data_IF_703536037729
#
_entry.id   IF_703536037729
#
_cell.length_a   1.000
_cell.length_b   1.000
_cell.length_c   1.000
_cell.angle_alpha   90.00
_cell.angle_beta   90.00
_cell.angle_gamma   90.00
#
_symmetry.space_group_name_H-M   'P 1'
#
loop_
_entity.id
_entity.type
_entity.pdbx_description
1 polymer ?
#
# COMPACT_ATOMS: atom_id res chain seq x y z
N UNK A 1 22.29 6.55 -7.64
CA UNK A 1 21.75 7.94 -7.10
C UNK A 1 22.46 8.98 -6.35
N UNK A 2 23.00 9.89 -6.04
CA UNK A 2 23.78 11.14 -5.38
C UNK A 2 23.14 12.03 -4.73
N UNK A 3 23.10 12.73 -3.87
CA UNK A 3 23.13 13.66 -3.01
C UNK A 3 23.69 14.99 -3.28
N UNK A 4 23.79 16.23 -2.74
CA UNK A 4 24.79 16.92 -2.20
C UNK A 4 24.56 17.02 -0.70
N UNK A 5 25.44 17.64 0.18
CA UNK A 5 25.36 18.47 0.91
C UNK A 5 26.66 19.46 1.31
N UNK A 6 26.01 20.70 1.67
CA UNK A 6 26.73 21.89 1.99
C UNK A 6 26.78 22.14 3.22
N UNK A 7 27.51 23.41 3.67
CA UNK A 7 27.52 24.01 4.83
C UNK A 7 27.84 25.83 4.45
N UNK A 8 27.59 26.89 5.15
CA UNK A 8 28.16 27.98 5.39
C UNK A 8 28.86 28.81 6.64
N UNK A 9 29.93 28.87 6.95
CA UNK A 9 30.01 29.53 8.15
C UNK A 9 29.51 31.22 8.19
N UNK A 10 28.96 31.37 9.01
CA UNK A 10 28.22 32.75 9.15
C UNK A 10 28.64 33.56 10.60
N UNK A 11 29.90 32.93 11.43
CA UNK A 11 30.61 33.42 12.68
C UNK A 11 31.95 32.56 12.11
N UNK A 12 32.95 33.51 12.69
CA UNK A 12 34.23 33.31 13.21
C UNK A 12 35.65 33.18 12.57
N UNK A 13 36.53 32.71 12.62
CA UNK A 13 37.83 33.48 11.64
C UNK A 13 37.79 33.18 10.04
N UNK A 14 37.00 32.47 9.62
CA UNK A 14 36.67 32.01 7.98
C UNK A 14 35.30 32.55 7.95
N UNK A 15 34.71 33.77 7.83
CA UNK A 15 33.52 34.31 7.66
C UNK A 15 32.88 34.11 6.44
N UNK A 16 32.11 33.45 5.91
CA UNK A 16 31.67 33.36 4.68
C UNK A 16 32.43 32.44 4.00
N UNK A 17 33.00 31.58 4.45
CA UNK A 17 33.99 30.20 4.09
C UNK A 17 32.55 29.12 3.90
N UNK A 18 32.38 28.61 2.85
CA UNK A 18 31.40 27.92 2.02
C UNK A 18 32.26 26.16 2.19
N UNK A 19 31.75 25.09 2.55
CA UNK A 19 31.93 23.91 1.93
C UNK A 19 30.47 22.84 1.31
N UNK A 20 30.87 22.44 0.20
CA UNK A 20 29.75 21.18 -0.67
C UNK A 20 30.90 20.47 -1.30
N UNK A 21 29.77 18.75 -0.79
CA UNK A 21 30.64 18.13 -1.77
C UNK A 21 29.47 17.17 -1.84
N UNK A 22 29.83 15.43 -2.72
CA UNK A 22 28.60 14.47 -2.96
C UNK A 22 28.55 13.92 -2.14
N UNK A 23 27.54 12.82 -2.16
CA UNK A 23 27.02 12.02 -1.05
C UNK A 23 26.54 10.96 -2.07
N UNK A 24 26.51 9.46 -1.68
CA UNK A 24 26.67 8.62 -2.54
C UNK A 24 26.44 7.15 -1.38
N UNK A 25 26.50 5.82 -2.05
CA UNK A 25 26.07 4.47 -1.39
C UNK A 25 24.22 4.28 -0.40
N UNK A 26 24.58 5.57 0.37
CA UNK A 26 23.14 5.23 1.10
C UNK A 26 22.58 6.66 0.50
N UNK A 27 22.17 7.45 -0.13
CA UNK A 27 21.75 8.78 -0.50
C UNK A 27 20.12 8.84 -0.21
N UNK A 28 20.34 9.80 1.25
CA UNK A 28 18.55 10.20 1.84
C UNK A 28 19.16 11.64 2.38
N UNK A 29 17.94 12.13 2.60
CA UNK A 29 18.03 13.82 2.96
C UNK A 29 19.29 13.87 4.00
N UNK A 30 18.45 13.10 4.97
CA UNK A 30 19.15 12.94 6.30
C UNK A 30 20.16 12.45 6.23
N UNK A 31 20.91 11.81 5.45
CA UNK A 31 22.16 11.21 5.06
C UNK A 31 23.20 12.09 4.62
N UNK A 32 22.24 13.57 3.66
CA UNK A 32 23.53 14.80 3.41
C UNK A 32 23.46 15.64 4.65
N UNK A 33 21.92 15.87 5.32
CA UNK A 33 22.27 16.63 6.33
C UNK A 33 23.08 16.33 7.33
N UNK A 34 23.28 15.32 7.97
CA UNK A 34 24.16 14.28 9.01
C UNK A 34 25.54 14.84 8.75
N UNK A 35 25.59 14.60 7.11
CA UNK A 35 27.64 14.78 6.55
C UNK A 35 27.96 16.25 6.60
N UNK A 36 26.38 16.98 6.53
CA UNK A 36 26.79 18.92 6.56
C UNK A 36 27.60 18.78 8.28
N UNK A 37 26.87 18.55 9.15
CA UNK A 37 26.81 18.72 10.12
C UNK A 37 28.59 17.89 10.70
N UNK A 38 28.81 17.20 10.56
CA UNK A 38 30.02 16.64 10.57
C UNK A 38 31.13 16.93 9.90
N UNK A 39 30.93 17.66 8.61
CA UNK A 39 31.86 18.29 7.87
C UNK A 39 32.55 19.70 8.56
N UNK A 40 31.07 20.08 8.80
CA UNK A 40 31.27 21.69 9.70
C UNK A 40 31.72 21.61 11.11
N UNK A 41 31.86 20.39 11.24
CA UNK A 41 32.66 20.10 13.01
C UNK A 41 33.90 19.80 12.94
N UNK A 42 34.39 19.20 11.60
CA UNK A 42 35.56 19.16 11.12
C UNK A 42 36.71 20.48 11.09
N UNK A 43 35.93 20.83 10.50
CA UNK A 43 36.35 22.80 10.07
C UNK A 43 36.34 23.50 11.58
N UNK A 44 35.36 23.30 12.05
CA UNK A 44 36.00 23.91 13.63
C UNK A 44 37.07 23.94 14.71
N UNK A 45 37.49 25.06 14.96
CA UNK A 45 38.29 24.81 15.75
C UNK A 45 38.34 24.06 17.28
N UNK A 46 39.90 23.41 17.86
CA UNK A 46 39.14 22.95 19.48
C UNK A 46 38.96 24.05 20.42
N UNK A 47 38.25 23.32 21.12
CA UNK A 47 37.50 24.60 22.52
C UNK A 47 36.68 25.36 22.23
N UNK A 48 36.11 25.18 20.99
CA UNK A 48 35.22 26.29 20.39
C UNK A 48 33.51 25.94 21.02
N UNK A 49 33.00 26.74 21.05
CA UNK A 49 31.38 26.49 21.32
C UNK A 49 30.71 26.71 19.81
N UNK A 50 30.25 25.79 19.03
CA UNK A 50 29.94 26.06 17.71
C UNK A 50 28.41 25.98 17.84
N UNK A 51 27.48 26.92 16.93
CA UNK A 51 25.80 26.86 17.03
C UNK A 51 26.16 26.08 15.41
N UNK A 52 25.26 25.35 14.87
CA UNK A 52 24.51 24.95 14.01
C UNK A 52 23.13 25.13 14.03
N UNK A 53 22.95 25.99 12.68
CA UNK A 53 21.29 26.33 12.75
C UNK A 53 21.16 24.99 11.87
N UNK A 54 20.35 24.65 11.59
CA UNK A 54 19.37 23.39 11.11
C UNK A 54 17.66 22.94 10.81
N UNK A 55 17.17 23.00 9.47
CA UNK A 55 15.44 22.60 10.25
C UNK A 55 15.13 21.30 10.07
N UNK A 56 16.85 20.58 9.72
CA UNK A 56 16.50 18.88 10.41
C UNK A 56 16.15 18.66 11.52
N UNK A 57 15.40 18.38 12.08
CA UNK A 57 14.66 18.26 13.44
C UNK A 57 15.28 16.60 13.78
N UNK A 58 15.20 16.10 12.83
CA UNK A 58 15.41 14.42 13.31
C UNK A 58 17.27 14.89 14.02
N UNK A 59 17.83 15.80 13.18
CA UNK A 59 19.05 15.46 13.04
C UNK A 59 19.40 16.23 14.74
N UNK A 60 18.64 17.11 15.00
CA UNK A 60 18.46 17.68 16.47
C UNK A 60 18.32 17.13 17.57
N UNK A 61 17.57 15.83 17.22
CA UNK A 61 16.36 14.95 18.36
C UNK A 61 17.77 13.98 18.49
N UNK A 62 18.30 13.44 17.48
CA UNK A 62 19.29 11.96 17.32
C UNK A 62 21.17 12.79 18.25
N UNK A 63 21.28 14.15 17.65
CA UNK A 63 22.25 14.77 18.20
C UNK A 63 21.93 14.82 20.05
N UNK A 64 21.04 15.40 20.08
CA UNK A 64 20.68 15.37 21.32
C UNK A 64 20.49 14.15 22.10
N UNK A 65 20.00 13.35 21.79
CA UNK A 65 19.91 11.68 22.20
C UNK A 65 21.42 10.74 22.55
N UNK A 66 22.56 11.26 21.47
CA UNK A 66 23.43 10.65 21.27
C UNK A 66 24.60 11.56 22.22
N UNK A 67 24.41 12.87 22.59
CA UNK A 67 25.42 13.25 23.40
C UNK A 67 25.01 12.86 24.81
N UNK A 68 23.40 12.88 25.27
CA UNK A 68 22.90 12.64 26.96
C UNK A 68 22.91 11.26 27.42
N UNK A 69 23.38 10.33 26.11
CA UNK A 69 23.33 9.17 26.71
C UNK A 69 24.57 8.20 26.90
N UNK A 70 25.00 7.46 27.21
CA UNK A 70 25.60 6.14 26.84
C UNK A 70 24.76 5.44 26.09
N UNK A 71 24.82 4.57 24.88
CA UNK A 71 24.51 3.75 24.00
C UNK A 71 24.82 2.81 23.93
N UNK A 72 24.06 1.36 24.04
CA UNK A 72 24.47 0.25 23.54
C UNK A 72 24.48 0.02 22.25
N UNK A 73 25.22 -1.54 21.51
CA UNK A 73 25.49 -1.05 20.31
C UNK A 73 24.12 -1.91 19.70
N UNK A 74 22.92 -2.34 20.06
CA UNK A 74 21.96 -2.64 20.17
C UNK A 74 20.80 -1.03 19.83
N UNK A 75 21.29 -0.29 20.64
CA UNK A 75 20.82 1.13 20.19
C UNK A 75 21.34 2.12 19.35
N UNK A 76 22.78 1.79 19.23
CA UNK A 76 23.09 2.61 17.95
C UNK A 76 22.95 2.09 16.29
N UNK A 77 22.98 0.32 16.34
CA UNK A 77 22.37 0.28 14.95
C UNK A 77 21.04 -0.21 15.29
N UNK A 78 20.10 0.93 15.48
CA UNK A 78 18.83 1.22 15.37
C UNK A 78 18.86 2.59 15.22
N UNK A 79 19.90 3.36 14.93
CA UNK A 79 20.14 5.09 14.37
C UNK A 79 20.32 4.92 13.13
N UNK A 80 19.50 5.73 12.13
CA UNK A 80 19.99 6.29 11.13
C UNK A 80 20.92 6.90 11.25
N UNK A 81 22.59 6.57 9.90
CA UNK A 81 23.73 6.94 9.62
C UNK A 81 24.39 7.10 11.21
N UNK A 82 24.74 6.01 11.57
CA UNK A 82 24.78 5.61 13.06
C UNK A 82 26.58 5.97 12.78
N UNK A 83 26.72 5.25 11.35
CA UNK A 83 28.68 5.65 11.80
C UNK A 83 29.14 6.94 11.41
N UNK A 84 28.72 7.81 10.89
CA UNK A 84 28.57 9.36 10.77
C UNK A 84 28.17 9.65 12.54
N UNK A 85 27.13 9.69 13.09
CA UNK A 85 27.04 10.18 14.23
C UNK A 85 28.15 9.56 15.57
N UNK A 86 28.66 8.63 15.42
CA UNK A 86 30.07 7.94 15.61
C UNK A 86 31.13 8.86 15.65
N UNK A 87 31.44 9.35 14.24
CA UNK A 87 32.39 10.62 13.87
C UNK A 87 32.31 11.70 14.33
N UNK A 88 30.91 11.85 14.41
CA UNK A 88 30.81 13.21 15.08
C UNK A 88 30.90 13.20 16.85
N UNK A 89 30.56 12.27 17.50
CA UNK A 89 31.05 12.03 18.26
C UNK A 89 32.09 12.41 18.91
N UNK A 90 32.65 11.81 18.00
CA UNK A 90 34.70 11.43 18.02
C UNK A 90 35.12 12.45 17.83
N UNK A 91 34.57 13.47 16.95
CA UNK A 91 35.17 14.81 16.54
C UNK A 91 34.86 15.87 17.80
N UNK A 92 33.29 15.75 18.15
CA UNK A 92 33.11 16.52 19.64
C UNK A 92 33.95 16.40 20.17
N UNK A 93 34.20 15.27 21.08
CA UNK A 93 35.46 14.66 22.37
C UNK A 93 36.65 15.04 21.67
N UNK A 94 36.97 14.57 20.89
CA UNK A 94 38.83 14.90 20.65
C UNK A 94 39.38 16.47 20.45
N UNK A 95 38.12 17.35 19.86
CA UNK A 95 38.26 18.41 20.14
C UNK A 95 38.21 19.05 21.31
N UNK A 96 37.11 18.93 22.10
CA UNK A 96 36.61 19.26 23.03
C UNK A 96 35.54 20.62 22.97
N UNK A 97 34.54 20.46 21.60
CA UNK A 97 33.72 21.22 21.21
C UNK A 97 32.43 21.32 22.05
N UNK A 98 32.25 22.54 22.38
CA UNK A 98 30.72 22.86 23.44
C UNK A 98 29.37 23.36 21.53
N UNK A 99 28.66 22.08 21.55
CA UNK A 99 27.94 22.30 20.24
C UNK A 99 26.35 22.25 20.76
N UNK A 100 25.91 23.01 19.77
CA UNK A 100 24.34 23.57 19.97
C UNK A 100 24.13 22.97 18.86
N UNK A 101 22.82 22.66 18.46
CA UNK A 101 21.88 22.71 17.43
C UNK A 101 20.68 23.11 17.66
N UNK A 102 20.40 24.45 16.92
CA UNK A 102 19.06 25.28 16.36
C UNK A 102 18.47 24.93 15.66
N UNK A 103 17.12 24.51 15.46
CA UNK A 103 15.85 24.52 14.54
C UNK A 103 15.39 25.71 14.08
N UNK A 104 15.86 25.80 12.26
CA UNK A 104 15.08 26.89 11.57
C UNK A 104 14.26 26.10 11.53
N UNK A 105 12.95 27.03 10.46
CA UNK A 105 11.76 26.90 10.07
C UNK A 105 12.02 26.71 8.38
N UNK A 106 11.97 25.52 7.62
CA UNK A 106 12.48 25.29 6.53
C UNK A 106 11.23 26.21 5.42
N UNK A 107 12.06 26.96 4.64
CA UNK A 107 11.45 27.93 3.43
C UNK A 107 10.77 29.16 4.43
N UNK A 108 11.44 29.72 5.79
CA UNK A 108 10.99 30.97 6.13
C UNK A 108 11.64 32.07 5.77
N UNK A 109 12.17 31.92 4.60
CA UNK A 109 13.04 33.45 3.71
C UNK A 109 14.55 33.65 4.07
N UNK A 110 14.70 32.73 5.08
CA UNK A 110 16.13 32.86 5.62
C UNK A 110 16.98 32.51 4.15
N UNK A 111 18.12 34.07 4.00
CA UNK A 111 19.08 34.16 3.28
C UNK A 111 20.07 32.76 3.00
N UNK A 112 20.43 32.79 4.22
CA UNK A 112 21.61 31.64 4.16
C UNK A 112 21.41 30.40 3.99
N UNK A 113 20.04 29.99 4.39
CA UNK A 113 19.47 28.90 4.73
C UNK A 113 19.30 28.57 2.75
N UNK A 114 18.55 29.17 1.60
CA UNK A 114 18.71 29.50 0.76
C UNK A 114 19.73 29.46 -0.08
N UNK A 115 20.87 29.83 0.57
CA UNK A 115 21.82 29.71 -0.51
C UNK A 115 22.84 28.32 -0.17
N UNK A 116 22.74 27.95 0.80
CA UNK A 116 23.10 26.39 1.41
C UNK A 116 22.16 25.01 0.67
N UNK A 117 21.54 25.41 0.52
CA UNK A 117 20.02 24.75 -0.49
C UNK A 117 20.59 24.39 -1.88
N UNK A 118 20.80 25.79 -2.48
CA UNK A 118 21.48 25.79 -3.66
C UNK A 118 22.95 25.03 -3.85
N UNK A 119 23.91 25.79 -2.91
CA UNK A 119 25.25 25.06 -2.76
C UNK A 119 24.86 23.29 -2.74
N UNK A 120 24.29 22.81 -1.55
CA UNK A 120 24.55 21.50 -2.01
C UNK A 120 23.18 20.90 -3.11
N UNK A 121 22.26 21.60 -3.47
CA UNK A 121 21.78 20.73 -4.89
C UNK A 121 23.12 21.37 -6.42
N UNK A 122 23.97 21.83 -5.84
CA UNK A 122 24.98 21.93 -7.47
C UNK A 122 25.98 20.83 -7.39
N UNK A 123 25.88 20.68 -5.78
CA UNK A 123 26.92 19.54 -5.06
C UNK A 123 26.59 17.96 -5.56
N UNK A 124 25.61 18.07 -6.38
CA UNK A 124 24.61 16.48 -6.19
C UNK A 124 25.84 15.92 -7.45
N UNK A 125 26.60 16.51 -8.10
CA UNK A 125 27.46 15.68 -9.03
C UNK A 125 28.82 15.91 -8.58
N UNK A 126 29.23 16.53 -7.83
CA UNK A 126 30.57 16.50 -6.82
C UNK A 126 30.81 14.93 -6.61
N UNK A 127 32.62 14.97 -6.81
CA UNK A 127 32.94 13.92 -6.34
C UNK A 127 32.04 13.32 -4.32
N UNK A 128 31.30 12.48 -4.61
CA UNK A 128 31.09 11.97 -2.95
C UNK A 128 32.20 11.70 -2.09
N UNK A 129 31.96 13.13 -1.07
CA UNK A 129 33.15 12.67 0.43
C UNK A 129 33.27 10.61 1.16
N UNK A 130 34.48 10.36 1.06
CA UNK A 130 34.50 9.26 1.83
C UNK A 130 34.95 9.44 3.24
N UNK A 131 35.40 8.90 4.47
CA UNK A 131 35.99 8.98 5.26
C UNK A 131 36.22 7.70 5.87
N UNK A 132 37.09 7.42 7.07
CA UNK A 132 37.35 5.85 7.02
C UNK A 132 36.53 5.13 8.30
N UNK A 133 36.16 4.51 8.11
CA UNK A 133 34.69 3.93 9.34
C UNK A 133 35.61 2.87 10.18
N UNK A 134 36.94 2.47 10.29
CA UNK A 134 37.81 1.98 10.98
C UNK A 134 37.69 3.09 12.69
N UNK A 135 37.69 2.29 13.14
CA UNK A 135 38.10 2.71 14.83
C UNK A 135 36.17 3.64 15.24
N UNK A 136 35.22 3.23 14.80
CA UNK A 136 33.90 3.96 15.28
C UNK A 136 33.64 3.74 16.95
N UNK A 137 34.53 3.24 17.70
CA UNK A 137 34.55 3.52 18.98
C UNK A 137 34.11 2.75 19.52
N UNK A 138 32.48 2.64 20.34
CA UNK A 138 31.13 1.56 20.85
C UNK A 138 31.32 0.36 19.79
N UNK A 139 31.38 0.80 18.52
CA UNK A 139 30.61 -0.35 17.88
C UNK A 139 32.11 -1.38 17.33
N UNK A 140 32.26 -2.56 17.76
CA UNK A 140 33.21 -3.45 17.65
C UNK A 140 33.26 -3.87 15.99
N UNK A 141 32.09 -4.04 15.47
CA UNK A 141 31.87 -4.63 14.06
C UNK A 141 30.67 -3.47 13.66
N UNK A 142 31.27 -2.75 12.59
CA UNK A 142 29.54 -2.49 11.70
C UNK A 142 29.00 -3.11 10.34
N UNK A 143 27.95 -3.54 10.68
CA UNK A 143 27.01 -4.44 9.46
C UNK A 143 27.18 -3.70 8.19
N UNK A 144 28.12 -4.32 7.41
CA UNK A 144 28.10 -4.21 5.68
C UNK A 144 27.17 -5.18 4.85
N UNK A 145 26.95 -4.78 3.80
CA UNK A 145 26.14 -5.01 2.31
C UNK A 145 26.93 -5.18 1.56
N UNK A 146 27.53 -6.46 0.88
CA UNK A 146 28.78 -6.06 0.17
C UNK A 146 29.81 -4.85 0.43
N UNK A 147 30.24 -4.37 -0.55
CA UNK A 147 31.38 -2.82 -0.12
C UNK A 147 30.79 -1.80 0.82
N UNK A 148 29.53 -1.85 0.91
CA UNK A 148 28.58 -0.57 1.67
C UNK A 148 28.23 -0.99 3.23
N UNK A 149 28.52 -0.17 3.86
CA UNK A 149 27.92 0.06 5.41
C UNK A 149 26.50 0.21 5.57
N UNK A 150 25.86 -0.57 5.71
CA UNK A 150 24.45 -0.59 6.34
C UNK A 150 24.18 0.72 7.35
N UNK A 151 23.75 1.99 6.59
CA UNK A 151 23.39 3.57 7.32
C UNK A 151 22.34 3.71 7.70
N UNK A 152 21.78 2.27 7.64
CA UNK A 152 19.80 2.54 8.11
C UNK A 152 20.29 1.28 9.40
N UNK A 153 18.74 1.81 10.05
CA UNK A 153 18.38 0.37 10.88
C UNK A 153 18.39 -0.66 10.74
N UNK A 154 19.13 -1.64 11.18
CA UNK A 154 19.90 -2.88 10.94
C UNK A 154 18.87 -3.82 10.75
N UNK A 155 18.34 -3.67 11.96
CA UNK A 155 16.84 -4.36 12.26
C UNK A 155 16.03 -4.27 10.88
N UNK A 156 15.51 -3.27 10.38
CA UNK A 156 14.55 -3.13 9.00
C UNK A 156 15.79 -3.60 7.91
N UNK A 157 16.56 -3.04 8.17
CA UNK A 157 17.22 -4.13 6.69
C UNK A 157 17.13 -5.38 6.70
N UNK A 158 17.46 -5.42 8.01
CA UNK A 158 17.67 -7.30 7.87
C UNK A 158 16.07 -8.15 7.17
N UNK A 159 15.08 -7.19 8.44
CA UNK A 159 13.52 -7.43 7.97
C UNK A 159 13.31 -7.14 6.20
N UNK A 160 14.00 -6.36 5.85
CA UNK A 160 13.38 -6.00 4.39
C UNK A 160 13.63 -7.03 3.58
N UNK A 161 15.38 -7.39 3.41
CA UNK A 161 15.78 -8.34 2.79
C UNK A 161 15.11 -10.06 3.41
N UNK A 162 14.82 -10.36 4.40
CA UNK A 162 14.03 -11.71 4.96
C UNK A 162 12.39 -11.19 3.99
N UNK A 163 12.17 -9.88 3.89
CA UNK A 163 10.66 -9.72 3.14
C UNK A 163 10.72 -10.23 1.75
N UNK A 164 12.17 -10.21 1.12
CA UNK A 164 12.15 -9.71 -0.27
C UNK A 164 12.54 -11.34 -1.16
N UNK A 165 13.26 -12.21 0.37
CA UNK A 165 13.64 -13.49 0.20
C UNK A 165 12.80 -14.10 0.00
N UNK A 166 11.57 -13.78 1.23
CA UNK A 166 10.29 -14.96 1.40
C UNK A 166 9.25 -14.27 0.56
N UNK A 167 8.80 -13.57 -0.25
CA UNK A 167 8.72 -13.12 -1.39
C UNK A 167 8.29 -13.71 -2.67
N UNK A 168 10.52 -13.85 -3.27
CA UNK A 168 11.01 -14.26 -4.09
C UNK A 168 10.47 -15.95 -4.03
N UNK A 169 11.12 -16.71 -2.85
CA UNK A 169 10.77 -18.06 -2.49
C UNK A 169 9.56 -18.80 -2.63
N UNK A 170 8.61 -17.83 -2.08
CA UNK A 170 7.47 -17.93 -2.54
C UNK A 170 6.76 -17.81 -4.02
N UNK A 171 7.31 -17.05 -4.73
CA UNK A 171 6.84 -17.04 -5.94
C UNK A 171 7.44 -18.04 -7.19
N UNK A 172 8.79 -18.28 -6.66
CA UNK A 172 10.03 -19.26 -7.23
C UNK A 172 8.87 -20.52 -7.36
N UNK A 173 8.03 -20.87 -6.25
CA UNK A 173 7.29 -22.49 -6.21
C UNK A 173 6.84 -22.52 -7.72
N UNK A 174 7.21 -23.74 -8.14
CA UNK A 174 6.84 -24.51 -9.32
C UNK A 174 4.83 -24.33 -9.12
N UNK A 175 4.36 -24.61 -8.48
CA UNK A 175 2.68 -23.90 -8.07
C UNK A 175 2.57 -23.04 -7.85
N UNK A 176 3.04 -22.07 -7.87
CA UNK A 176 2.68 -20.53 -7.68
C UNK A 176 3.23 -19.86 -9.49
N UNK A 177 4.10 -20.27 -10.02
CA UNK A 177 4.17 -20.03 -11.35
C UNK A 177 3.82 -20.06 -12.41
N UNK A 178 2.70 -21.36 -12.01
CA UNK A 178 1.59 -21.54 -12.71
C UNK A 178 0.22 -20.41 -13.34
N UNK A 179 0.15 -19.92 -11.87
CA UNK A 179 -0.71 -18.81 -11.49
C UNK A 179 -0.06 -17.51 -12.08
N UNK A 180 0.86 -16.83 -11.32
CA UNK A 180 1.83 -15.84 -11.28
C UNK A 180 2.99 -16.33 -12.55
N UNK A 181 2.94 -15.60 -13.52
CA UNK A 181 3.74 -15.47 -14.36
C UNK A 181 4.94 -14.58 -14.16
N UNK A 182 6.03 -14.52 -14.50
CA UNK A 182 7.44 -13.73 -14.12
C UNK A 182 7.17 -12.71 -14.99
N UNK A 183 6.15 -12.17 -15.81
CA UNK A 183 6.05 -11.31 -16.41
C UNK A 183 5.53 -10.44 -16.24
N UNK A 184 5.92 -9.15 -15.93
CA UNK A 184 5.98 -7.45 -15.43
C UNK A 184 4.28 -7.29 -16.11
N UNK A 185 4.00 -7.68 -17.27
CA UNK A 185 2.67 -7.59 -17.77
C UNK A 185 1.01 -7.96 -16.52
N UNK A 186 1.27 -9.62 -16.63
CA UNK A 186 0.75 -9.97 -15.57
C UNK A 186 0.93 -9.52 -14.14
N UNK A 187 2.08 -9.63 -13.82
CA UNK A 187 1.86 -8.75 -12.25
C UNK A 187 1.61 -6.97 -12.18
N UNK A 188 1.17 -6.18 -13.35
CA UNK A 188 0.43 -5.10 -13.06
C UNK A 188 -0.91 -5.37 -13.35
N UNK A 189 -1.30 -6.95 -13.78
CA UNK A 189 -2.79 -6.76 -14.07
C UNK A 189 -3.40 -7.97 -12.55
N UNK A 190 -2.97 -7.16 -11.49
CA UNK A 190 -3.47 -7.97 -10.04
C UNK A 190 -3.40 -6.58 -9.29
N UNK A 191 -4.86 -6.79 -8.87
CA UNK A 191 -4.71 -5.84 -7.25
C UNK A 191 -4.17 -6.19 -6.80
N UNK A 192 -3.27 -6.34 -6.13
CA UNK A 192 -2.54 -6.79 -4.60
C UNK A 192 -3.22 -6.33 -3.35
N UNK A 193 -3.73 -5.45 -3.08
CA UNK A 193 -4.40 -4.99 -2.05
C UNK A 193 -5.90 -5.09 -2.06
N UNK A 194 -6.47 -5.59 -3.07
CA UNK A 194 -7.75 -6.21 -2.91
C UNK A 194 -7.51 -7.66 -2.27
N UNK A 195 -6.99 -8.44 -3.18
CA UNK A 195 -6.08 -9.43 -3.25
C UNK A 195 -6.11 -9.64 -1.63
N UNK A 196 -5.08 -8.82 -1.20
CA UNK A 196 -4.87 -8.92 0.63
C UNK A 196 -6.08 -8.53 1.58
N UNK A 197 -6.44 -7.86 1.11
CA UNK A 197 -7.89 -7.45 1.52
C UNK A 197 -9.19 -8.38 2.20
N UNK A 198 -9.17 -9.43 0.99
CA UNK A 198 -9.58 -10.62 1.57
C UNK A 198 -9.18 -11.69 1.75
N UNK A 199 -7.68 -11.35 2.17
CA UNK A 199 -7.26 -12.88 2.73
C UNK A 199 -6.87 -12.25 4.09
N UNK A 200 -6.82 -11.06 4.38
CA UNK A 200 -6.86 -10.05 6.04
C UNK A 200 -7.91 -10.64 6.48
N UNK A 201 -7.71 -10.53 8.08
CA UNK A 201 -8.46 -10.66 9.23
C UNK A 201 -8.59 -9.20 9.72
N UNK A 202 -9.88 -8.50 9.98
CA UNK A 202 -9.65 -7.35 10.42
C UNK A 202 -10.85 -7.83 12.09
N UNK A 203 -10.71 -8.48 12.64
CA UNK A 203 -11.50 -8.91 13.80
C UNK A 203 -10.58 -9.36 15.29
N UNK A 204 -10.80 -8.99 15.76
CA UNK A 204 -9.44 -9.49 17.01
C UNK A 204 -9.72 -10.51 18.11
N UNK A 205 -10.91 -11.28 16.68
CA UNK A 205 -11.41 -12.90 17.58
C UNK A 205 -11.36 -13.55 16.65
N UNK A 206 -11.31 -15.40 16.54
CA UNK A 206 -11.06 -15.97 15.69
C UNK A 206 -12.06 -17.11 15.86
N UNK A 207 -13.18 -17.24 14.36
CA UNK A 207 -13.79 -18.46 14.84
C UNK A 207 -13.51 -19.14 13.98
N UNK A 208 -14.23 -21.16 14.09
CA UNK A 208 -13.86 -21.91 13.20
C UNK A 208 -14.47 -21.71 11.90
N UNK A 209 -15.37 -20.86 11.33
CA UNK A 209 -16.15 -20.67 9.83
C UNK A 209 -15.21 -19.80 9.20
N UNK A 210 -14.60 -18.69 10.04
CA UNK A 210 -13.78 -17.78 9.51
C UNK A 210 -12.27 -18.49 9.62
N UNK A 211 -11.59 -19.48 9.96
CA UNK A 211 -10.64 -20.00 9.83
C UNK A 211 -10.44 -21.08 8.61
N UNK A 212 -11.76 -21.44 8.95
CA UNK A 212 -11.88 -22.58 7.61
C UNK A 212 -11.60 -21.87 5.68
N UNK A 213 -13.05 -21.14 6.20
CA UNK A 213 -12.95 -19.73 4.74
C UNK A 213 -11.39 -19.51 4.38
N UNK A 214 -10.62 -19.43 5.31
CA UNK A 214 -9.03 -18.46 5.48
C UNK A 214 -8.61 -20.03 4.43
N UNK A 215 -8.09 -20.91 5.54
CA UNK A 215 -7.56 -22.17 5.30
C UNK A 215 -7.89 -22.71 3.53
N UNK A 216 -9.35 -22.23 3.11
CA UNK A 216 -10.17 -22.98 2.12
C UNK A 216 -9.30 -21.89 0.93
N UNK A 217 -9.23 -20.76 1.29
CA UNK A 217 -8.63 -18.98 0.39
C UNK A 217 -6.82 -19.54 0.43
N UNK A 218 -6.28 -19.63 1.57
CA UNK A 218 -5.15 -20.01 1.27
C UNK A 218 -4.60 -21.52 -0.28
N UNK A 219 -5.70 -22.49 0.88
CA UNK A 219 -5.28 -23.85 -0.60
C UNK A 219 -5.64 -23.58 -1.62
N UNK A 220 -6.89 -22.61 -1.73
CA UNK A 220 -6.98 -22.13 -3.51
C UNK A 220 -6.17 -21.28 -4.17
N UNK A 221 -5.13 -20.24 -3.84
CA UNK A 221 -4.19 -19.33 -4.52
C UNK A 221 -3.06 -20.15 -4.34
N UNK A 222 -2.36 -21.35 -3.44
CA UNK A 222 -1.42 -22.51 -3.21
C UNK A 222 -1.19 -23.69 -4.29
N UNK A 223 -2.43 -23.91 -5.24
CA UNK A 223 -3.08 -24.67 -5.88
C UNK A 223 -3.35 -26.22 -5.00
N UNK A 224 -3.42 -25.56 -3.61
CA UNK A 224 -3.09 -26.65 -2.34
C UNK A 224 -4.74 -27.74 -2.20
N UNK A 225 -5.71 -27.41 -2.97
CA UNK A 225 -6.87 -27.87 -2.99
C UNK A 225 -6.66 -29.51 -2.78
N UNK A 226 -8.26 -30.52 -2.27
CA UNK A 226 -7.79 -31.70 -2.01
C UNK A 226 -8.10 -32.25 -3.15
N UNK A 227 -7.97 -32.10 -4.61
CA UNK A 227 -8.11 -32.37 -5.88
C UNK A 227 -6.74 -33.70 -6.10
N UNK A 228 -7.76 -34.86 -7.05
CA UNK A 228 -7.06 -36.22 -6.88
C UNK A 228 -5.23 -36.09 -7.07
N UNK A 229 -4.87 -35.03 -8.12
CA UNK A 229 -3.58 -35.05 -8.62
C UNK A 229 -2.69 -34.44 -7.20
N UNK A 230 -4.03 -33.59 -6.37
CA UNK A 230 -2.87 -33.37 -5.15
C UNK A 230 -3.26 -34.34 -4.14
N UNK A 231 -3.88 -35.00 -4.15
CA UNK A 231 -4.24 -36.01 -3.00
C UNK A 231 -2.68 -37.32 -3.48
N UNK A 232 -3.06 -37.48 -4.47
CA UNK A 232 -1.78 -38.73 -5.30
C UNK A 232 -0.89 -38.18 -4.87
N UNK A 233 -0.21 -37.01 -4.78
CA UNK A 233 1.18 -36.09 -4.48
C UNK A 233 1.33 -36.52 -2.73
N UNK A 234 0.43 -36.37 -1.86
CA UNK A 234 0.35 -36.28 -0.69
C UNK A 234 0.54 -37.60 -0.05
N UNK A 235 -0.53 -38.42 -0.60
CA UNK A 235 -0.91 -39.67 -0.36
C UNK A 235 -0.75 -40.70 -0.72
N UNK A 236 0.14 -41.21 -1.84
CA UNK A 236 0.69 -42.00 -3.01
C UNK A 236 -0.46 -43.65 -2.86
N UNK A 237 -0.04 -44.31 -1.80
CA UNK A 237 -0.74 -45.12 -0.94
C UNK A 237 -1.71 -45.54 -1.51
N UNK A 238 -2.85 -44.46 -1.56
CA UNK A 238 -4.38 -43.87 -1.45
C UNK A 238 -5.07 -44.02 -2.68
N UNK A 239 -4.38 -42.89 -3.51
CA UNK A 239 -4.38 -42.09 -4.71
C UNK A 239 -4.04 -42.21 -5.66
N UNK A 240 -3.06 -43.37 -5.60
CA UNK A 240 -2.31 -43.21 -7.13
C UNK A 240 -3.12 -43.75 -8.01
N UNK A 241 -4.06 -44.92 -7.91
CA UNK A 241 -5.05 -45.84 -8.39
C UNK A 241 -6.28 -44.87 -9.24
N UNK A 242 -6.33 -43.18 -8.53
CA UNK A 242 -7.85 -42.63 -9.06
C UNK A 242 -7.21 -41.17 -9.35
N UNK A 243 -7.05 -41.10 -10.71
CA UNK A 243 -6.65 -40.02 -11.42
C UNK A 243 -8.05 -39.10 -12.07
N UNK A 244 -9.50 -40.13 -12.32
CA UNK A 244 -10.73 -39.61 -13.04
C UNK A 244 -11.55 -39.20 -12.04
N UNK A 245 -12.20 -38.04 -12.51
CA UNK A 245 -12.94 -36.92 -11.48
C UNK A 245 -14.32 -37.92 -11.36
N UNK A 246 -14.76 -38.02 -9.83
CA UNK A 246 -15.49 -38.60 -8.91
C UNK A 246 -16.64 -38.29 -9.89
N UNK A 247 -17.22 -37.12 -10.44
CA UNK A 247 -18.51 -36.52 -10.74
C UNK A 247 -18.97 -36.81 -12.26
N UNK A 248 -17.77 -36.70 -12.69
CA UNK A 248 -18.57 -36.86 -14.28
C UNK A 248 -17.57 -37.96 -14.95
N UNK A 249 -16.71 -38.74 -14.45
CA UNK A 249 -16.08 -40.09 -14.85
C UNK A 249 -14.87 -40.27 -15.88
N UNK A 250 -14.80 -38.61 -16.64
CA UNK A 250 -14.70 -38.51 -18.07
C UNK A 250 -13.36 -37.85 -18.30
N UNK A 251 -12.83 -37.20 -16.82
CA UNK A 251 -11.56 -36.36 -17.27
C UNK A 251 -10.68 -36.44 -15.92
N UNK A 252 -9.45 -36.35 -15.77
CA UNK A 252 -8.46 -36.65 -14.70
C UNK A 252 -9.23 -35.27 -13.86
N UNK A 253 -8.86 -35.25 -12.21
CA UNK A 253 -9.35 -34.60 -11.84
C UNK A 253 -7.82 -33.25 -10.93
N UNK A 254 -7.80 -32.30 -11.59
CA UNK A 254 -6.90 -31.33 -11.04
C UNK A 254 -7.56 -29.75 -10.63
N UNK A 255 -6.65 -28.68 -10.31
CA UNK A 255 -7.36 -27.31 -10.07
C UNK A 255 -8.72 -26.84 -10.93
N UNK A 256 -7.98 -27.29 -12.13
CA UNK A 256 -8.86 -26.53 -13.83
C UNK A 256 -10.14 -27.42 -13.60
N UNK A 257 -10.10 -28.88 -13.97
CA UNK A 257 -11.18 -29.55 -14.12
C UNK A 257 -12.24 -29.00 -13.07
N UNK A 258 -11.95 -28.67 -11.71
CA UNK A 258 -12.36 -28.65 -11.02
C UNK A 258 -13.52 -27.37 -10.91
N UNK A 259 -12.78 -26.46 -12.00
CA UNK A 259 -13.83 -24.97 -12.26
C UNK A 259 -14.89 -25.41 -13.73
N UNK A 260 -14.44 -26.55 -14.08
CA UNK A 260 -14.97 -27.00 -15.87
C UNK A 260 -15.86 -28.20 -16.08
N UNK A 261 -15.72 -29.00 -14.63
CA UNK A 261 -16.49 -30.37 -14.24
C UNK A 261 -18.32 -30.21 -15.50
N UNK A 262 -18.40 -30.95 -16.18
CA UNK A 262 -20.18 -30.89 -17.24
C UNK A 262 -20.88 -30.83 -15.72
N UNK A 263 -20.75 -31.54 -14.82
CA UNK A 263 -21.77 -32.27 -13.66
C UNK A 263 -22.43 -30.87 -12.65
N UNK A 264 -21.16 -29.87 -12.83
CA UNK A 264 -21.17 -28.83 -11.82
C UNK A 264 -21.86 -27.18 -12.61
N UNK A 265 -22.06 -27.83 -14.02
CA UNK A 265 -22.03 -26.55 -14.74
C UNK A 265 -23.43 -25.98 -14.43
N UNK A 266 -24.56 -26.39 -14.90
CA UNK A 266 -25.90 -25.76 -14.06
C UNK A 266 -26.11 -24.88 -12.71
N UNK A 267 -25.42 -25.73 -11.75
CA UNK A 267 -24.81 -24.90 -10.95
C UNK A 267 -23.93 -24.14 -10.65
N UNK A 268 -22.73 -23.74 -11.00
CA UNK A 268 -21.99 -22.68 -11.42
C UNK A 268 -22.71 -21.61 -12.04
N UNK A 269 -23.52 -21.73 -13.22
CA UNK A 269 -24.10 -20.84 -13.88
C UNK A 269 -25.20 -20.01 -13.05
N UNK A 270 -26.11 -20.80 -12.37
CA UNK A 270 -26.55 -20.56 -11.01
C UNK A 270 -26.08 -19.54 -10.60
N UNK A 271 -24.77 -20.17 -9.85
CA UNK A 271 -23.99 -19.34 -8.84
C UNK A 271 -23.70 -17.95 -9.25
N UNK A 272 -23.30 -18.00 -10.71
CA UNK A 272 -22.62 -16.69 -11.43
C UNK A 272 -23.42 -15.63 -11.53
N UNK A 273 -24.95 -16.14 -11.90
CA UNK A 273 -25.99 -15.04 -12.20
C UNK A 273 -26.35 -14.88 -10.75
N UNK A 274 -26.39 -15.67 -9.80
CA UNK A 274 -26.70 -14.79 -8.25
C UNK A 274 -25.38 -13.73 -7.80
N UNK A 275 -24.02 -14.10 -8.14
CA UNK A 275 -23.19 -13.16 -7.85
C UNK A 275 -23.62 -11.68 -9.28
N UNK A 276 -23.96 -12.16 -9.84
CA UNK A 276 -23.97 -11.07 -11.12
C UNK A 276 -25.40 -9.94 -10.36
N UNK A 277 -26.38 -10.59 -10.33
CA UNK A 277 -27.52 -9.63 -9.66
C UNK A 277 -26.88 -9.01 -8.06
N UNK A 278 -26.52 -10.14 -7.49
CA UNK A 278 -26.01 -9.05 -6.25
C UNK A 278 -24.75 -8.02 -6.40
N UNK A 279 -23.93 -8.06 -6.81
CA UNK A 279 -23.13 -7.53 -7.36
C UNK A 279 -23.70 -5.81 -7.62
N UNK A 280 -24.95 -6.06 -8.76
CA UNK A 280 -26.23 -4.87 -9.58
C UNK A 280 -26.48 -4.10 -8.41
N UNK A 281 -27.12 -5.00 -7.60
CA UNK A 281 -27.62 -4.77 -6.24
C UNK A 281 -26.87 -3.73 -5.65
N UNK A 282 -25.93 -4.55 -4.78
CA UNK A 282 -25.06 -3.89 -4.23
C UNK A 282 -24.53 -2.42 -4.49
N UNK A 283 -24.14 -2.15 -5.80
CA UNK A 283 -23.23 -1.14 -6.20
C UNK A 283 -24.68 -0.13 -6.38
N UNK A 284 -25.71 -0.77 -7.16
CA UNK A 284 -27.03 0.45 -7.17
C UNK A 284 -27.14 1.15 -5.98
N UNK A 285 -27.57 0.13 -4.74
CA UNK A 285 -27.82 0.27 -3.59
C UNK A 285 -27.17 1.55 -2.99
N UNK A 286 -25.40 1.08 -3.17
CA UNK A 286 -24.41 2.18 -2.77
C UNK A 286 -24.41 3.26 -3.45
N UNK A 287 -25.04 3.23 -4.77
CA UNK A 287 -25.24 4.92 -5.11
C UNK A 287 -26.13 5.55 -5.13
N UNK A 288 -27.23 4.74 -4.66
CA UNK A 288 -28.47 5.52 -3.97
C UNK A 288 -28.00 6.10 -2.69
N UNK A 289 -27.40 5.47 -1.99
CA UNK A 289 -27.16 6.09 -0.50
C UNK A 289 -26.38 7.09 -0.72
N UNK A 290 -25.51 7.50 -1.59
CA UNK A 290 -24.96 8.51 -2.00
C UNK A 290 -25.71 9.47 -2.69
N UNK A 291 -26.50 9.64 -3.62
CA UNK A 291 -27.18 10.32 -4.71
C UNK A 291 -28.65 10.45 -4.41
N UNK A 292 -29.73 11.45 -4.25
CA UNK A 292 -30.76 11.57 -4.33
C UNK A 292 -31.88 11.10 -5.25
N UNK A 293 -32.01 10.74 -6.49
CA UNK A 293 -32.30 10.01 -7.47
C UNK A 293 -31.73 8.43 -8.33
N UNK A 294 -32.86 7.80 -8.89
CA UNK A 294 -32.13 6.61 -9.38
C UNK A 294 -31.72 6.40 -10.68
N UNK A 295 -30.86 5.28 -10.83
CA UNK A 295 -29.69 5.63 -11.39
C UNK A 295 -30.39 4.12 -12.79
N UNK A 296 -30.20 4.23 -13.68
CA UNK A 296 -30.41 3.12 -14.93
C UNK A 296 -29.81 2.04 -14.74
N UNK A 297 -30.69 1.07 -14.38
CA UNK A 297 -30.09 -0.31 -13.98
C UNK A 297 -29.79 -1.65 -14.94
N UNK A 298 -30.37 -1.20 -15.93
CA UNK A 298 -30.02 -2.14 -17.59
C UNK A 298 -28.07 -1.96 -17.97
N UNK A 299 -28.05 -0.77 -17.76
CA UNK A 299 -26.60 -0.26 -17.66
C UNK A 299 -25.32 -1.02 -16.89
N UNK A 300 -25.68 -1.25 -15.92
CA UNK A 300 -25.08 -1.85 -14.89
C UNK A 300 -25.29 -2.88 -14.87
N UNK A 301 -25.55 -4.00 -14.68
CA UNK A 301 -26.32 -5.07 -14.68
C UNK A 301 -24.98 -5.31 -16.26
N UNK A 302 -25.53 -4.32 -17.26
CA UNK A 302 -25.05 -5.24 -18.92
C UNK A 302 -23.74 -5.24 -18.08
N UNK A 303 -23.13 -3.97 -17.97
CA UNK A 303 -21.40 -4.07 -17.61
C UNK A 303 -21.17 -5.43 -17.08
N UNK A 304 -21.58 -5.82 -15.84
CA UNK A 304 -21.00 -6.48 -14.61
C UNK A 304 -21.12 -7.93 -15.60
N UNK A 305 -22.36 -8.15 -16.13
CA UNK A 305 -22.09 -9.66 -17.37
C UNK A 305 -21.48 -9.64 -17.73
N UNK A 306 -20.73 -7.91 -18.97
CA UNK A 306 -19.64 -8.65 -19.51
C UNK A 306 -18.27 -8.67 -19.21
N UNK A 307 -18.26 -8.07 -17.93
CA UNK A 307 -16.85 -8.74 -17.34
C UNK A 307 -16.92 -9.65 -16.73
N UNK A 308 -18.18 -10.51 -16.13
CA UNK A 308 -18.30 -12.26 -16.12
C UNK A 308 -18.06 -12.99 -16.75
N UNK A 309 -18.78 -12.49 -18.14
CA UNK A 309 -18.56 -13.32 -19.16
C UNK A 309 -16.87 -13.14 -19.92
N UNK A 310 -16.31 -12.30 -19.54
CA UNK A 310 -15.06 -12.14 -19.99
C UNK A 310 -14.07 -13.02 -18.73
N UNK A 311 -14.54 -12.66 -17.84
CA UNK A 311 -13.52 -14.17 -16.37
C UNK A 311 -14.06 -15.51 -17.09
N UNK A 312 -15.34 -15.60 -17.07
CA UNK A 312 -15.73 -17.28 -17.27
C UNK A 312 -14.99 -17.91 -18.94
N UNK A 313 -15.25 -16.84 -19.71
CA UNK A 313 -14.30 -17.54 -20.92
C UNK A 313 -13.26 -18.00 -21.36
N UNK A 314 -12.29 -17.70 -19.88
CA UNK A 314 -10.40 -17.76 -19.99
C UNK A 314 -10.46 -18.68 -18.46
N UNK A 315 -10.20 -20.18 -18.60
CA UNK A 315 -10.13 -20.90 -17.90
C UNK A 315 -8.76 -19.93 -16.81
N UNK A 316 -7.74 -19.55 -17.10
CA UNK A 316 -6.62 -18.72 -16.44
C UNK A 316 -7.49 -17.50 -15.37
N UNK A 317 -8.47 -17.24 -16.61
CA UNK A 317 -8.99 -15.90 -16.17
C UNK A 317 -10.01 -16.30 -14.31
N UNK A 318 -10.92 -17.25 -14.75
CA UNK A 318 -11.90 -17.55 -13.76
C UNK A 318 -10.71 -17.81 -12.99
N UNK A 319 -9.83 -18.61 -12.42
CA UNK A 319 -8.83 -19.36 -11.33
C UNK A 319 -8.08 -18.54 -10.53
N UNK A 320 -7.62 -17.19 -11.43
CA UNK A 320 -7.23 -15.96 -11.24
C UNK A 320 -8.12 -15.19 -10.21
N UNK A 321 -9.09 -14.87 -10.88
CA UNK A 321 -10.36 -13.97 -10.05
C UNK A 321 -10.68 -14.58 -8.85
N UNK A 322 -11.38 -15.54 -9.35
CA UNK A 322 -12.07 -16.61 -7.56
C UNK A 322 -10.71 -17.11 -6.86
N UNK A 323 -9.38 -17.19 -6.77
CA UNK A 323 -8.11 -17.00 -5.97
C UNK A 323 -8.48 -15.35 -5.44
N UNK A 324 -9.11 -14.77 -5.99
CA UNK A 324 -8.86 -12.98 -5.53
C UNK A 324 -8.00 -11.84 -6.46
N UNK A 325 -7.28 -12.33 -7.30
CA UNK A 325 -6.70 -11.30 -8.14
C UNK A 325 -7.47 -10.71 -9.13
N UNK A 326 -8.14 -9.90 -8.69
CA UNK A 326 -8.30 -9.07 -9.51
C UNK A 326 -8.13 -8.02 -10.58
N UNK A 327 -8.40 -7.74 -11.63
CA UNK A 327 -7.24 -7.24 -13.08
C UNK A 327 -8.28 -5.57 -13.03
N UNK A 328 -7.05 -4.78 -13.13
CA UNK A 328 -7.50 -3.37 -12.80
C UNK A 328 -8.35 -2.66 -13.79
N UNK A 329 -8.36 -3.25 -14.91
CA UNK A 329 -9.37 -2.98 -16.02
C UNK A 329 -11.17 -3.12 -15.82
N UNK A 330 -11.08 -4.47 -14.94
CA UNK A 330 -12.50 -4.48 -14.21
C UNK A 330 -12.46 -3.03 -13.31
N UNK A 331 -11.63 -2.96 -12.57
CA UNK A 331 -11.97 -1.99 -11.48
C UNK A 331 -12.37 -0.56 -12.34
N UNK A 332 -11.29 -0.36 -13.41
CA UNK A 332 -11.75 0.67 -14.22
C UNK A 332 -12.33 0.82 -14.97
N UNK A 333 -13.23 -0.40 -15.12
CA UNK A 333 -14.68 0.24 -16.16
C UNK A 333 -15.67 0.17 -14.99
N UNK A 334 -15.76 -0.12 -14.25
CA UNK A 334 -16.88 -0.54 -13.19
C UNK A 334 -16.90 0.96 -12.85
N UNK A 335 -15.40 1.76 -12.35
CA UNK A 335 -15.45 3.40 -12.05
C UNK A 335 -15.91 4.01 -13.07
N UNK A 336 -15.24 4.05 -13.92
CA UNK A 336 -16.02 4.74 -15.87
C UNK A 336 -17.35 4.86 -15.69
N UNK A 337 -18.40 3.50 -15.65
CA UNK A 337 -19.79 3.29 -15.25
C UNK A 337 -20.24 4.10 -14.53
N UNK A 338 -19.78 4.17 -13.34
CA UNK A 338 -19.98 4.97 -12.52
C UNK A 338 -19.76 6.80 -12.13
N UNK A 339 -18.69 7.13 -12.70
CA UNK A 339 -18.39 8.17 -13.04
C UNK A 339 -18.61 9.51 -14.07
N UNK A 340 -18.66 8.72 -14.88
CA UNK A 340 -19.50 9.28 -16.25
C UNK A 340 -21.09 9.49 -15.71
N UNK A 341 -21.81 8.37 -15.02
CA UNK A 341 -22.89 8.61 -14.50
C UNK A 341 -22.72 10.08 -13.72
N UNK A 342 -21.95 9.95 -12.73
CA UNK A 342 -21.91 11.49 -12.02
C UNK A 342 -22.03 12.60 -12.62
N UNK A 343 -20.66 12.41 -13.86
CA UNK A 343 -20.40 13.75 -14.58
C UNK A 343 -21.30 14.06 -15.76
N UNK A 344 -22.68 13.41 -16.26
CA UNK A 344 -23.89 13.32 -16.86
C UNK A 344 -24.80 13.86 -15.99
N UNK A 345 -25.22 13.41 -14.66
CA UNK A 345 -25.70 13.64 -13.49
C UNK A 345 -25.37 15.45 -13.58
N UNK A 346 -24.38 15.69 -13.00
CA UNK A 346 -23.94 16.91 -12.77
C UNK A 346 -24.15 17.75 -14.18
N UNK A 347 -23.63 17.65 -14.94
CA UNK A 347 -24.15 18.20 -16.29
C UNK A 347 -25.84 18.35 -16.66
N UNK A 348 -26.49 17.31 -15.83
CA UNK A 348 -27.36 17.58 -16.29
C UNK A 348 -28.06 18.34 -15.07
N UNK A 349 -27.77 18.52 -14.45
CA UNK A 349 -28.19 19.30 -13.13
C UNK A 349 -27.95 20.71 -13.11
N UNK A 350 -26.60 20.74 -14.29
CA UNK A 350 -26.25 22.01 -14.60
C UNK A 350 -27.43 22.75 -15.89
N UNK A 351 -27.47 21.80 -16.46
CA UNK A 351 -28.60 22.46 -17.55
C UNK A 351 -30.11 21.97 -17.31
N UNK A 352 -30.44 21.71 -15.86
CA UNK A 352 -31.36 21.94 -15.55
C UNK A 352 -32.22 23.16 -14.38
N UNK A 353 -30.64 23.74 -13.73
CA UNK A 353 -30.68 24.49 -13.15
C UNK A 353 -30.26 25.68 -13.84
N UNK A 354 -29.51 25.95 -15.16
CA UNK A 354 -29.56 27.07 -16.36
C UNK A 354 -30.96 27.28 -16.97
N UNK A 355 -32.00 25.86 -16.80
CA UNK A 355 -33.34 26.00 -17.45
C UNK A 355 -34.29 26.84 -16.48
N UNK A 356 -33.83 26.56 -15.02
CA UNK A 356 -34.80 27.01 -14.21
C UNK A 356 -34.26 28.25 -13.49
N UNK A 357 -33.47 28.71 -13.77
CA UNK A 357 -32.34 29.85 -13.36
C UNK A 357 -33.55 30.82 -14.74
N UNK A 358 -33.73 30.21 -16.46
CA UNK A 358 -34.31 30.99 -17.51
C UNK A 358 -35.64 31.37 -17.15
N UNK A 359 -36.46 29.87 -16.38
CA UNK A 359 -37.64 29.84 -16.17
C UNK A 359 -37.77 30.71 -14.95
N UNK A 360 -37.33 30.81 -13.62
CA UNK A 360 -37.36 32.21 -12.69
C UNK A 360 -37.40 33.48 -13.16
N UNK A 361 -36.45 33.65 -14.17
CA UNK A 361 -35.89 34.48 -14.70
C UNK A 361 -37.22 35.34 -15.69
N UNK A 362 -38.52 34.34 -16.14
CA UNK A 362 -39.39 34.53 -17.11
C UNK A 362 -40.68 34.62 -16.28
N UNK A 363 -40.67 33.63 -15.10
CA UNK A 363 -41.94 33.10 -14.00
C UNK A 363 -41.68 34.58 -12.82
N UNK A 364 -40.50 35.25 -12.29
CA UNK A 364 -41.02 36.31 -12.05
C UNK A 364 -41.84 37.87 -11.96
N UNK A 365 -42.69 37.30 -13.70
CA UNK A 365 -42.89 37.95 -14.40
C UNK A 365 -44.34 37.89 -14.45
N UNK A 366 -45.13 36.73 -13.84
CA UNK A 366 -46.07 36.44 -13.73
C UNK A 366 -46.81 35.23 -12.59
N UNK A 367 -46.68 36.00 -11.14
CA UNK A 367 -47.11 35.62 -9.82
C UNK A 367 -48.45 35.62 -9.93
N UNK A 368 -49.40 34.91 -10.18
CA UNK A 368 -50.67 34.98 -9.54
C UNK A 368 -51.26 33.72 -9.16
N UNK A 369 -51.85 33.29 -8.18
CA UNK A 369 -53.26 32.33 -7.75
C UNK A 369 -52.49 30.94 -7.27
N UNK A 370 -52.86 30.31 -6.13
CA UNK A 370 -53.77 29.61 -5.91
C UNK A 370 -53.07 28.22 -4.97
N UNK A 371 -52.75 27.75 -3.98
CA UNK A 371 -53.18 27.41 -2.88
C UNK A 371 -53.82 25.72 -3.46
N UNK A 372 -53.20 25.05 -2.71
CA UNK A 372 -54.06 23.82 -1.34
C UNK A 372 -54.08 22.28 -1.49
N UNK A 373 -53.95 21.62 -0.51
CA UNK A 373 -53.92 20.15 0.09
C UNK A 373 -53.59 19.06 -1.03
N UNK A 374 -52.98 18.48 -0.02
CA UNK A 374 -53.29 17.26 1.11
C UNK A 374 -53.75 15.95 0.52
N UNK A 375 -52.47 14.53 1.39
CA UNK A 375 -53.11 13.35 1.72
C UNK A 375 -53.89 12.05 0.82
N UNK A 376 -53.75 11.01 0.59
CA UNK A 376 -53.70 9.95 1.79
C UNK A 376 -53.30 8.80 1.90
N UNK A 377 -52.47 7.37 2.61
CA UNK A 377 -52.67 6.07 2.52
C UNK A 377 -52.46 4.94 2.23
N UNK A 378 -51.44 4.40 2.93
CA UNK A 378 -50.86 3.21 3.77
C UNK A 378 -51.15 1.67 2.55
N UNK A 379 -50.13 0.67 3.00
CA UNK A 379 -49.94 -0.75 3.68
C UNK A 379 -50.91 -2.04 2.85
N UNK A 380 -50.05 -3.64 2.93
CA UNK A 380 -49.13 -3.33 3.76
C UNK A 380 -48.68 -5.24 3.81
N UNK A 381 -47.66 -5.69 3.93
CA UNK A 381 -47.32 -7.15 4.77
C UNK A 381 -47.36 -8.42 3.74
N UNK A 382 -46.22 -9.62 3.85
CA UNK A 382 -46.02 -10.70 3.92
C UNK A 382 -45.55 -11.42 4.91
N UNK A 383 -45.35 -12.86 4.42
CA UNK A 383 -44.72 -13.73 5.37
C UNK A 383 -44.79 -15.55 4.72
N UNK A 384 -44.38 -16.70 4.97
CA UNK A 384 -42.85 -17.00 5.93
C UNK A 384 -41.95 -18.09 5.46
N UNK A 385 -42.09 -18.92 6.24
CA UNK A 385 -40.54 -20.33 5.77
C UNK A 385 -41.32 -21.84 6.45
N UNK A 386 -40.28 -22.57 6.19
CA UNK A 386 -39.64 -23.19 6.95
C UNK A 386 -39.23 -24.90 6.28
N UNK A 387 -38.09 -25.37 6.62
CA UNK A 387 -37.81 -27.01 6.95
C UNK A 387 -37.36 -27.97 6.44
N UNK A 388 -36.15 -28.64 6.80
CA UNK A 388 -35.24 -29.45 6.49
C UNK A 388 -35.96 -30.99 6.43
N UNK A 389 -34.90 -32.32 5.43
CA UNK A 389 -34.24 -33.35 6.45
C UNK A 389 -33.95 -34.29 5.44
N UNK A 390 -32.39 -34.81 5.16
CA UNK A 390 -31.85 -35.54 4.91
C UNK A 390 -30.18 -36.03 4.52
N UNK A 391 -29.61 -36.49 5.60
CA UNK A 391 -27.86 -36.65 5.63
C UNK A 391 -27.19 -37.68 5.55
N UNK A 392 -26.11 -38.30 5.49
CA UNK A 392 -24.67 -39.16 5.83
C UNK A 392 -24.38 -39.17 4.86
N UNK A 393 -24.21 -40.17 3.20
CA UNK A 393 -23.37 -40.47 1.90
C UNK A 393 -23.70 -38.92 1.53
N UNK A 394 -23.74 -38.28 1.93
CA UNK A 394 -23.56 -36.70 1.30
C UNK A 394 -22.41 -36.22 1.74
N UNK A 395 -21.96 -36.81 3.07
CA UNK A 395 -20.62 -36.25 3.81
C UNK A 395 -18.90 -35.74 2.77
N UNK A 396 -19.22 -36.95 1.84
CA UNK A 396 -17.68 -36.41 1.27
C UNK A 396 -17.91 -35.95 0.40
N UNK A 397 -18.89 -35.73 -0.87
CA UNK A 397 -19.83 -34.93 -1.77
C UNK A 397 -19.76 -33.17 -0.81
N UNK A 398 -20.52 -33.43 -0.06
CA UNK A 398 -20.68 -32.08 0.84
C UNK A 398 -19.14 -31.57 1.15
N UNK A 399 -18.16 -31.89 0.98
CA UNK A 399 -16.68 -30.95 1.35
C UNK A 399 -16.49 -30.90 0.27
N UNK A 400 -16.80 -31.01 -0.80
CA UNK A 400 -16.35 -30.44 -1.83
C UNK A 400 -17.52 -29.31 -2.59
N UNK A 401 -18.45 -29.91 -2.34
CA UNK A 401 -19.69 -29.03 -2.47
C UNK A 401 -20.24 -27.84 -1.48
N UNK A 402 -19.89 -28.05 -0.01
CA UNK A 402 -19.50 -26.74 0.71
C UNK A 402 -18.87 -26.02 0.26
N UNK A 403 -17.31 -26.61 -0.10
CA UNK A 403 -16.35 -25.41 -0.42
C UNK A 403 -16.93 -24.58 -1.49
N UNK A 404 -18.01 -25.20 -2.48
CA UNK A 404 -18.42 -24.34 -3.84
C UNK A 404 -19.87 -23.53 -3.06
N UNK A 405 -20.43 -24.12 -1.87
CA UNK A 405 -21.75 -23.68 -1.28
C UNK A 405 -21.24 -22.20 -0.52
N UNK A 406 -19.83 -22.46 0.42
CA UNK A 406 -19.61 -21.96 0.72
C UNK A 406 -18.52 -20.37 0.50
N UNK A 407 -18.72 -20.47 -1.13
CA UNK A 407 -17.38 -20.09 -1.91
C UNK A 407 -18.68 -18.53 -2.30
N UNK A 408 -20.17 -19.41 -2.71
CA UNK A 408 -21.45 -18.20 -3.23
C UNK A 408 -21.91 -17.09 -2.45
N UNK A 409 -21.82 -17.71 -1.40
CA UNK A 409 -22.47 -16.89 0.10
C UNK A 409 -21.81 -15.84 0.17
N UNK A 410 -19.94 -15.99 -0.30
CA UNK A 410 -18.92 -15.23 0.25
C UNK A 410 -18.41 -14.26 -0.93
N UNK A 411 -19.27 -14.45 -2.32
CA UNK A 411 -18.63 -13.57 -3.91
C UNK A 411 -19.35 -12.10 -3.50
N UNK A 412 -20.20 -11.87 -2.17
CA UNK A 412 -21.34 -10.87 -1.49
C UNK A 412 -20.27 -9.58 -1.38
N UNK A 413 -18.90 -9.96 -1.63
CA UNK A 413 -17.80 -8.48 -0.94
C UNK A 413 -17.26 -7.57 -2.09
N UNK A 414 -17.65 -8.01 -3.49
CA UNK A 414 -17.40 -6.77 -4.13
C UNK A 414 -18.21 -5.40 -3.85
N UNK A 415 -18.60 -5.48 -2.85
CA UNK A 415 -20.03 -3.86 -2.48
C UNK A 415 -18.63 -3.40 -1.25
N UNK A 416 -17.45 -3.87 -1.26
CA UNK A 416 -16.71 -2.78 -0.60
C UNK A 416 -15.77 -1.80 -1.58
N UNK A 417 -16.55 -1.51 -2.49
CA UNK A 417 -15.81 0.35 -3.56
C UNK A 417 -16.55 1.39 -3.23
N UNK A 418 -17.27 1.05 -2.09
CA UNK A 418 -18.08 2.38 -1.65
C UNK A 418 -18.68 3.50 -0.88
N UNK A 419 -17.74 2.69 0.41
CA UNK A 419 -18.29 3.41 1.90
C UNK A 419 -16.83 3.43 2.29
N UNK A 420 -16.30 3.91 2.23
CA UNK A 420 -15.04 5.00 2.68
C UNK A 420 -14.30 6.40 1.94
N UNK A 421 -15.17 7.09 1.57
CA UNK A 421 -14.37 8.67 1.12
C UNK A 421 -13.78 9.70 2.29
N UNK A 422 -14.61 9.39 3.37
CA UNK A 422 -14.17 9.50 4.51
C UNK A 422 -13.46 9.09 5.75
N UNK A 423 -13.02 8.36 5.72
CA UNK A 423 -12.09 7.61 6.75
C UNK A 423 -10.80 7.42 6.40
N UNK A 424 -10.10 8.51 5.56
CA UNK A 424 -8.92 8.44 4.37
C UNK A 424 -7.47 9.96 5.27
N UNK A 425 -7.79 10.12 6.31
CA UNK A 425 -7.42 11.29 7.04
C UNK A 425 -6.55 10.50 8.23
N UNK A 426 -6.03 9.35 8.37
CA UNK A 426 -5.15 8.74 9.02
C UNK A 426 -4.56 7.54 8.71
N UNK A 427 -3.11 7.06 8.32
CA UNK A 427 -2.57 6.38 7.86
C UNK A 427 -1.77 6.18 6.35
N UNK A 428 -1.77 6.99 5.72
CA UNK A 428 -1.13 7.35 4.33
C UNK A 428 0.43 8.31 5.23
N UNK A 429 1.28 7.31 5.59
CA UNK A 429 2.59 8.14 6.04
C UNK A 429 3.88 7.13 5.99
N UNK A 430 4.08 6.74 4.45
CA UNK A 430 5.20 6.03 4.15
C UNK A 430 4.86 5.62 2.91
N UNK A 431 5.81 6.22 1.48
CA UNK A 431 5.76 6.01 0.66
C UNK A 431 4.73 6.38 -0.52
N UNK A 432 4.63 7.91 -0.50
CA UNK A 432 5.10 8.69 -1.75
C UNK A 432 5.53 10.00 -1.51
N UNK A 433 7.29 9.99 -1.63
CA UNK A 433 7.42 11.32 -1.65
C UNK A 433 9.06 11.54 -2.85
N UNK A 434 8.36 11.72 -4.21
CA UNK A 434 9.33 11.75 -5.25
C UNK A 434 8.84 13.31 -5.61
N UNK A 435 10.14 14.08 -5.67
CA UNK A 435 9.79 15.18 -6.39
C UNK A 435 9.09 16.75 -5.85
N UNK A 436 9.37 16.96 -4.36
CA UNK A 436 9.72 18.44 -4.06
C UNK A 436 11.39 18.11 -3.60
N UNK A 437 12.01 19.08 -4.43
CA UNK A 437 13.56 19.20 -3.75
C UNK A 437 14.07 20.48 -2.34
N UNK A 438 13.51 19.59 -1.27
CA UNK A 438 13.89 20.06 -0.38
C UNK A 438 15.48 19.08 0.05
N UNK A 439 16.38 19.98 -0.28
CA UNK A 439 17.64 20.13 -0.16
C UNK A 439 18.41 20.81 1.16
N UNK A 440 18.04 20.87 2.28
CA UNK A 440 18.30 21.57 3.11
C UNK A 440 19.94 21.53 4.13
N UNK A 441 20.32 22.99 3.97
CA UNK A 441 21.79 23.13 4.60
C UNK A 441 22.27 23.47 6.09
N UNK A 442 23.37 23.36 6.30
CA UNK A 442 23.88 23.64 7.44
C UNK A 442 24.65 25.00 7.75
N UNK A 443 23.92 25.64 8.51
CA UNK A 443 24.54 27.15 8.85
C UNK A 443 25.24 27.44 10.67
N UNK A 444 26.56 27.16 10.23
CA UNK A 444 27.22 27.52 11.75
C UNK A 444 27.80 28.18 11.99
N UNK A 445 28.17 29.08 13.25
CA UNK A 445 28.97 29.33 14.01
C UNK A 445 29.62 29.33 15.08
N UNK A 446 30.93 29.43 15.17
CA UNK A 446 32.37 29.82 16.20
C UNK A 446 32.30 30.65 16.49
N UNK A 447 32.28 30.29 18.23
CA UNK A 447 32.83 31.60 19.20
C UNK A 447 34.04 30.62 20.01
N UNK A 448 35.69 31.44 19.61
CA UNK A 448 36.31 31.08 20.75
C UNK A 448 36.02 31.62 22.13
N UNK A 449 35.89 31.38 23.36
CA UNK A 449 36.57 32.38 24.40
C UNK A 449 37.70 32.44 24.40
N UNK A 450 38.03 33.94 24.52
CA UNK A 450 39.76 34.20 25.43
C UNK A 450 39.27 34.03 26.87
#
# INVERSE_FOLDING_TARGET
MRMGSAWIQTSGPQLLSTFSCGVSSWPSSSYAEVIAIFTALLTAPSQCRVKINTDSQTCIDTFKYIMTRSLTTRQWLRINNHVVWLKILETVKSKSLSVILFKVKAHSGVNFNKQVDRLAKNALNLEPIQFNIIDTGPLFTIPTWDIFSVNINTRNFIKQIHKYINLYTWKSQNRIKKFLTDDPSDQSNSDWKLAWKRLSIRNYYTSIKQSNKRTFLFKLIHNELPTLDRLAIRQPKIYSSFTMCPLCHSTEENIEHLFLCPQTDSQRSQLWNNAISYATFSLQKSLENNHRHPIIEDNLHTTITSIANNIISNTSFLIKFTSGFIQPNYISTIKQVTAEKQHGIINRMKRKLAHIIQIDSNESNNSSNCNNNSNNINNSFNNDSNNNYNNNNNNCINNSFNIIKGWVSKVAFLSSFSSTTNDAVGSVLGLVHLDVLDVLGVVYTCHQNY
#
